data_IF_231106629680
#
_entry.id   IF_231106629680
#
_cell.length_a   1.000
_cell.length_b   1.000
_cell.length_c   1.000
_cell.angle_alpha   90.00
_cell.angle_beta   90.00
_cell.angle_gamma   90.00
#
_symmetry.space_group_name_H-M   'P 1'
#
loop_
_entity.id
_entity.type
_entity.pdbx_description
1 polymer ?
#
# COMPACT_ATOMS: atom_id res chain seq x y z
N UNK A 1 5.66 -34.05 48.55
CA UNK A 1 3.99 -34.19 47.71
C UNK A 1 4.83 -34.44 46.09
N UNK A 2 4.49 -35.41 45.78
CA UNK A 2 4.92 -36.63 44.11
C UNK A 2 4.39 -35.73 43.16
N UNK A 3 4.58 -35.67 41.97
CA UNK A 3 4.20 -35.81 40.73
C UNK A 3 3.46 -34.75 40.47
N UNK A 4 4.44 -33.30 40.90
CA UNK A 4 3.39 -32.00 40.90
C UNK A 4 4.20 -30.99 39.62
N UNK A 5 5.57 -31.54 38.91
CA UNK A 5 5.99 -30.57 38.04
C UNK A 5 5.88 -31.23 36.73
N UNK A 6 5.46 -30.66 36.16
CA UNK A 6 5.29 -30.31 34.32
C UNK A 6 6.40 -30.38 33.72
N UNK A 7 7.54 -30.76 33.09
CA UNK A 7 8.25 -30.87 32.05
C UNK A 7 8.30 -30.05 30.64
N UNK A 8 7.01 -29.45 30.33
CA UNK A 8 6.78 -29.84 29.08
C UNK A 8 5.53 -28.78 29.17
N UNK A 9 6.22 -27.24 28.49
CA UNK A 9 5.30 -26.40 28.26
C UNK A 9 5.08 -26.07 26.58
N UNK A 10 3.81 -25.77 26.15
CA UNK A 10 3.34 -25.21 24.96
C UNK A 10 3.07 -23.75 24.85
N UNK A 11 4.44 -22.89 24.51
CA UNK A 11 4.37 -21.56 23.75
C UNK A 11 3.22 -20.69 23.17
N UNK A 12 2.29 -21.04 22.77
CA UNK A 12 1.73 -20.44 21.25
C UNK A 12 1.98 -18.57 21.07
N UNK A 13 1.56 -18.43 19.69
CA UNK A 13 1.34 -17.23 19.87
C UNK A 13 1.03 -16.16 20.39
N UNK A 14 0.03 -16.73 21.14
CA UNK A 14 -0.62 -15.64 21.86
C UNK A 14 0.19 -15.29 23.67
N UNK A 15 -0.17 -14.34 24.63
CA UNK A 15 0.14 -14.10 25.51
C UNK A 15 0.18 -15.11 27.00
N UNK A 16 -0.62 -16.13 26.80
CA UNK A 16 -0.67 -16.32 27.35
C UNK A 16 -0.40 -18.99 27.48
N UNK A 17 0.81 -18.85 28.05
CA UNK A 17 1.45 -20.52 28.13
C UNK A 17 0.56 -21.22 28.29
N UNK A 18 0.49 -22.27 27.56
CA UNK A 18 -0.56 -23.32 27.64
C UNK A 18 0.11 -25.12 28.32
N UNK A 19 0.27 -24.88 29.26
CA UNK A 19 0.52 -26.45 29.79
C UNK A 19 0.21 -27.71 29.01
N UNK A 20 0.52 -28.57 28.22
CA UNK A 20 0.46 -30.39 28.05
C UNK A 20 0.16 -30.61 29.01
N UNK A 21 -0.96 -30.90 29.65
CA UNK A 21 -1.29 -32.20 30.81
C UNK A 21 -1.35 -33.60 30.16
N UNK A 22 -1.15 -33.72 29.14
CA UNK A 22 -1.30 -35.09 27.96
C UNK A 22 -0.90 -36.62 28.72
N UNK A 23 -0.06 -36.70 29.63
CA UNK A 23 0.27 -37.50 30.59
C UNK A 23 0.49 -37.46 31.95
N UNK A 24 -0.17 -37.70 33.03
CA UNK A 24 0.18 -37.81 34.16
C UNK A 24 1.70 -39.11 34.51
N UNK A 25 1.59 -39.53 33.52
CA UNK A 25 2.77 -40.15 33.95
C UNK A 25 4.15 -39.64 33.41
N UNK A 26 4.23 -38.44 33.10
CA UNK A 26 5.56 -37.64 32.96
C UNK A 26 5.59 -36.67 33.49
N UNK A 27 4.98 -36.68 35.15
CA UNK A 27 4.78 -35.98 36.17
C UNK A 27 6.20 -36.05 36.94
N UNK A 28 6.94 -34.52 36.95
CA UNK A 28 8.09 -35.49 37.59
C UNK A 28 7.97 -34.91 39.45
N UNK A 29 9.17 -35.63 39.96
CA UNK A 29 9.14 -35.58 41.29
C UNK A 29 10.27 -34.18 41.41
N UNK A 30 10.62 -33.02 42.30
CA UNK A 30 11.03 -32.23 42.54
C UNK A 30 11.32 -32.05 44.29
N UNK A 31 12.42 -32.54 44.55
CA UNK A 31 13.10 -32.32 45.74
C UNK A 31 13.21 -30.93 45.90
N UNK A 32 13.01 -30.32 47.16
CA UNK A 32 13.39 -28.59 48.17
C UNK A 32 14.24 -29.00 48.96
N UNK A 33 15.71 -27.94 48.99
CA UNK A 33 16.10 -28.53 50.22
C UNK A 33 16.61 -27.02 50.42
N UNK A 34 16.56 -26.58 51.62
CA UNK A 34 16.82 -25.52 52.29
C UNK A 34 18.58 -25.37 52.80
N UNK A 35 18.80 -24.73 52.57
CA UNK A 35 20.42 -24.30 52.50
C UNK A 35 20.74 -23.50 53.22
N UNK A 36 21.18 -23.10 54.84
CA UNK A 36 21.98 -22.18 55.67
C UNK A 36 23.43 -21.78 55.45
N UNK A 37 23.73 -20.73 55.17
CA UNK A 37 25.30 -20.41 55.24
C UNK A 37 25.20 -19.27 56.30
N UNK A 38 26.06 -19.65 57.53
CA UNK A 38 26.61 -18.28 58.41
C UNK A 38 27.95 -17.59 58.36
N UNK A 39 27.96 -16.50 57.82
CA UNK A 39 28.31 -15.41 57.36
C UNK A 39 29.59 -14.93 58.33
N UNK A 40 30.93 -15.06 58.03
CA UNK A 40 31.67 -14.54 59.24
C UNK A 40 31.27 -12.82 59.66
N UNK A 41 30.59 -12.54 60.69
CA UNK A 41 29.75 -11.30 61.31
C UNK A 41 28.53 -11.74 61.80
N UNK A 42 27.88 -12.90 62.29
CA UNK A 42 27.12 -13.52 62.23
C UNK A 42 25.61 -12.99 61.73
N UNK A 43 26.06 -12.83 60.43
CA UNK A 43 24.58 -12.78 59.26
C UNK A 43 24.48 -14.16 58.82
N UNK A 44 23.15 -14.88 58.86
CA UNK A 44 22.92 -15.91 58.26
C UNK A 44 22.20 -16.13 56.95
N UNK A 45 22.82 -16.43 55.76
CA UNK A 45 21.99 -16.45 54.49
C UNK A 45 21.69 -17.45 54.54
N UNK A 46 20.23 -17.84 53.65
CA UNK A 46 19.38 -18.86 53.72
C UNK A 46 18.87 -18.33 52.13
N UNK A 47 18.77 -20.05 51.09
CA UNK A 47 18.17 -19.81 49.84
C UNK A 47 17.57 -21.67 49.91
N UNK A 48 16.71 -21.54 48.89
CA UNK A 48 16.40 -22.71 48.51
C UNK A 48 17.09 -23.14 47.02
N UNK A 49 17.17 -24.87 47.12
CA UNK A 49 18.07 -25.50 46.31
C UNK A 49 17.15 -26.54 45.79
N UNK A 50 17.08 -26.24 44.21
CA UNK A 50 15.56 -27.87 43.81
C UNK A 50 16.12 -28.47 43.04
N UNK A 51 16.08 -29.50 43.45
CA UNK A 51 16.82 -30.82 42.79
C UNK A 51 15.62 -31.67 41.96
N UNK A 52 15.70 -32.07 40.92
CA UNK A 52 14.84 -32.93 40.24
C UNK A 52 14.99 -34.08 40.13
N UNK A 53 14.59 -35.77 40.21
CA UNK A 53 14.44 -36.45 40.30
C UNK A 53 14.96 -37.24 38.68
N UNK A 54 15.68 -37.93 38.37
CA UNK A 54 16.18 -38.52 36.75
C UNK A 54 15.29 -38.97 36.35
N UNK A 55 14.22 -39.27 36.62
CA UNK A 55 13.40 -40.25 35.82
C UNK A 55 13.02 -39.83 34.25
N UNK A 56 13.68 -39.62 33.34
CA UNK A 56 13.13 -39.26 32.03
C UNK A 56 12.93 -40.27 30.97
N UNK A 57 11.93 -40.86 30.94
CA UNK A 57 11.77 -42.30 30.11
C UNK A 57 11.72 -41.98 28.72
N UNK A 58 12.14 -40.60 27.92
CA UNK A 58 11.96 -40.29 26.44
C UNK A 58 12.39 -39.49 26.11
N UNK A 59 13.26 -38.94 26.93
CA UNK A 59 14.07 -37.62 25.84
C UNK A 59 15.43 -37.96 25.17
N UNK A 60 16.02 -36.98 24.02
CA UNK A 60 17.40 -37.74 23.57
C UNK A 60 18.47 -37.66 24.23
N UNK A 61 19.07 -38.67 24.53
CA UNK A 61 20.24 -38.59 25.15
C UNK A 61 21.52 -37.90 25.21
N UNK A 62 21.02 -36.47 25.71
CA UNK A 62 22.01 -35.53 26.03
C UNK A 62 22.69 -36.32 27.18
N UNK A 63 24.18 -36.45 26.78
CA UNK A 63 25.22 -37.07 27.86
C UNK A 63 25.02 -36.78 28.94
N UNK A 64 24.81 -37.75 30.28
CA UNK A 64 24.36 -37.38 31.59
C UNK A 64 25.50 -37.13 32.36
N UNK A 65 26.49 -35.87 31.79
CA UNK A 65 26.95 -35.49 32.81
C UNK A 65 25.74 -34.31 33.91
N UNK A 66 26.44 -34.69 35.03
CA UNK A 66 24.90 -34.22 36.23
C UNK A 66 25.32 -32.79 35.99
N UNK A 67 24.28 -32.16 35.29
CA UNK A 67 23.83 -30.77 35.36
C UNK A 67 23.28 -30.36 36.55
N UNK A 68 23.73 -29.55 36.85
CA UNK A 68 23.10 -29.30 38.21
C UNK A 68 22.47 -28.28 38.00
N UNK A 69 21.04 -28.67 38.30
CA UNK A 69 19.68 -27.79 37.55
C UNK A 69 18.57 -28.34 37.41
N UNK A 70 17.50 -27.36 37.10
CA UNK A 70 16.15 -27.60 36.60
C UNK A 70 15.90 -27.85 35.18
N UNK A 71 15.88 -28.89 34.23
CA UNK A 71 15.44 -29.07 33.18
C UNK A 71 13.87 -29.14 32.74
N UNK A 72 13.51 -27.91 31.88
CA UNK A 72 12.13 -28.32 30.90
C UNK A 72 11.67 -28.23 29.82
N UNK A 73 11.36 -28.49 28.94
CA UNK A 73 11.18 -28.53 27.59
C UNK A 73 10.47 -27.36 26.91
N UNK A 74 10.38 -26.75 26.13
CA UNK A 74 9.49 -25.68 26.06
C UNK A 74 9.27 -25.71 24.41
N UNK A 75 7.70 -25.97 23.40
CA UNK A 75 7.99 -25.71 21.95
C UNK A 75 7.24 -24.51 21.83
N UNK A 76 8.24 -23.91 21.14
CA UNK A 76 7.44 -22.35 20.69
C UNK A 76 6.90 -22.37 19.33
N UNK A 77 6.10 -21.81 18.96
CA UNK A 77 4.88 -21.94 17.61
C UNK A 77 5.63 -20.67 16.83
N UNK A 78 5.90 -20.87 15.24
CA UNK A 78 5.91 -19.58 14.58
C UNK A 78 5.36 -18.80 14.47
N UNK A 79 5.37 -17.26 14.92
CA UNK A 79 4.76 -16.10 14.81
C UNK A 79 5.38 -15.66 13.28
N UNK A 80 3.84 -15.71 12.19
CA UNK A 80 4.23 -14.94 11.41
C UNK A 80 3.86 -13.10 11.48
N UNK A 81 4.42 -12.64 11.07
CA UNK A 81 4.63 -11.12 11.23
C UNK A 81 3.51 -10.90 9.71
N UNK A 82 1.87 -10.88 10.10
CA UNK A 82 1.07 -10.49 9.41
C UNK A 82 1.33 -8.67 9.28
N UNK A 83 1.08 -8.43 7.72
CA UNK A 83 0.82 -6.93 7.31
C UNK A 83 -0.82 -6.79 7.78
N UNK A 84 -1.05 -7.09 8.92
CA UNK A 84 -2.15 -7.30 9.54
C UNK A 84 -3.19 -5.48 9.52
N UNK A 85 -2.91 -4.53 8.93
CA UNK A 85 -3.45 -3.46 8.80
C UNK A 85 -4.06 -2.72 7.84
N UNK A 86 -3.79 -3.66 6.66
CA UNK A 86 -4.39 -3.81 5.21
C UNK A 86 -5.66 -4.06 4.92
N UNK A 87 -6.10 -3.51 5.21
CA UNK A 87 -8.17 -4.15 4.99
C UNK A 87 -8.32 -4.28 3.68
N UNK A 88 -8.41 -5.04 2.72
CA UNK A 88 -8.79 -5.44 1.73
C UNK A 88 -10.15 -4.23 0.97
N UNK A 89 -11.26 -4.33 1.93
CA UNK A 89 -12.10 -3.72 1.97
C UNK A 89 -11.33 -2.13 1.20
N UNK A 90 -10.30 -1.38 1.91
CA UNK A 90 -9.87 -0.01 1.71
C UNK A 90 -9.21 -0.41 0.29
N UNK A 91 -8.43 -1.58 -0.34
CA UNK A 91 -8.15 -1.85 -1.31
C UNK A 91 -9.20 -1.75 -2.42
N UNK A 92 -10.25 -2.51 -2.03
CA UNK A 92 -11.37 -2.75 -3.19
C UNK A 92 -11.76 -0.77 -3.56
N UNK A 93 -12.11 0.00 -2.10
CA UNK A 93 -13.07 1.33 -2.66
C UNK A 93 -11.12 2.36 -3.34
N UNK A 94 -10.05 2.16 -3.30
CA UNK A 94 -9.64 2.57 -4.11
C UNK A 94 -9.33 2.61 -5.49
N UNK A 95 -9.27 1.37 -5.50
CA UNK A 95 -9.31 1.10 -6.76
C UNK A 95 -10.29 1.07 -7.59
N UNK A 96 -11.37 0.48 -7.32
CA UNK A 96 -12.58 1.52 -7.62
C UNK A 96 -12.98 2.70 -8.31
N UNK A 97 -12.69 3.79 -7.09
CA UNK A 97 -12.91 5.19 -7.36
C UNK A 97 -11.54 5.36 -8.15
N UNK A 98 -10.68 4.97 -8.68
CA UNK A 98 -9.07 5.37 -9.40
C UNK A 98 -9.90 5.14 -10.82
N UNK A 99 -10.58 3.53 -10.42
CA UNK A 99 -11.03 3.82 -12.18
C UNK A 99 -12.28 4.59 -12.48
N UNK A 100 -13.03 4.99 -11.39
CA UNK A 100 -14.22 5.90 -11.63
C UNK A 100 -13.68 7.22 -11.98
N UNK A 101 -12.53 7.85 -11.64
CA UNK A 101 -11.98 9.18 -11.48
C UNK A 101 -11.96 9.12 -12.74
N UNK A 102 -10.95 7.98 -13.40
CA UNK A 102 -10.44 8.41 -14.82
C UNK A 102 -11.64 8.64 -15.81
N UNK A 103 -12.88 7.61 -15.54
CA UNK A 103 -13.56 7.47 -17.12
C UNK A 103 -14.26 9.04 -16.65
N UNK A 104 -14.92 9.66 -15.26
CA UNK A 104 -15.31 10.83 -15.24
C UNK A 104 -14.48 11.97 -15.87
N UNK A 105 -13.29 11.56 -15.69
CA UNK A 105 -12.84 12.53 -16.25
C UNK A 105 -12.22 12.64 -17.69
N UNK A 106 -12.46 11.78 -18.25
CA UNK A 106 -12.36 12.06 -19.82
C UNK A 106 -13.78 12.06 -20.44
N UNK A 107 -14.98 12.03 -19.90
CA UNK A 107 -16.51 12.73 -19.94
C UNK A 107 -16.37 14.49 -20.21
N UNK A 108 -15.42 14.52 -18.73
CA UNK A 108 -15.40 15.83 -18.70
C UNK A 108 -14.30 16.54 -19.80
N UNK A 109 -13.20 16.03 -20.28
CA UNK A 109 -12.44 16.41 -21.04
C UNK A 109 -13.49 16.79 -22.60
N UNK A 110 -14.08 15.95 -22.66
CA UNK A 110 -14.84 16.71 -23.89
C UNK A 110 -15.63 17.65 -24.07
N UNK A 111 -16.21 17.65 -22.24
CA UNK A 111 -16.82 19.09 -22.54
C UNK A 111 -16.06 20.12 -22.47
N UNK A 112 -14.70 20.17 -22.52
CA UNK A 112 -14.27 21.73 -22.18
C UNK A 112 -13.38 22.28 -23.33
N UNK A 113 -12.93 21.04 -24.33
CA UNK A 113 -12.32 21.34 -25.60
C UNK A 113 -13.25 21.78 -26.89
N UNK A 114 -14.59 21.93 -26.64
CA UNK A 114 -15.72 21.71 -27.80
C UNK A 114 -15.41 23.07 -28.58
N UNK A 115 -14.77 24.43 -27.59
CA UNK A 115 -14.45 25.05 -28.81
C UNK A 115 -13.23 24.64 -29.99
N UNK A 116 -12.51 23.85 -29.55
CA UNK A 116 -11.60 23.94 -30.44
C UNK A 116 -12.17 22.40 -31.13
N UNK A 117 -12.28 21.47 -30.32
CA UNK A 117 -12.71 20.45 -31.28
C UNK A 117 -14.31 20.22 -32.23
N UNK A 118 -15.32 21.12 -32.16
CA UNK A 118 -16.63 21.44 -32.92
C UNK A 118 -16.29 22.41 -34.12
N UNK A 119 -15.09 22.93 -33.93
CA UNK A 119 -14.82 24.23 -35.11
C UNK A 119 -15.07 23.77 -36.54
N UNK A 120 -15.81 24.43 -37.30
CA UNK A 120 -16.59 24.19 -38.35
C UNK A 120 -15.58 24.42 -39.62
N UNK A 121 -14.58 25.72 -39.78
CA UNK A 121 -13.66 25.43 -41.04
C UNK A 121 -12.32 26.53 -40.40
N UNK A 122 -11.50 25.41 -39.88
CA UNK A 122 -10.09 25.82 -39.20
C UNK A 122 -9.22 26.96 -40.15
N UNK A 123 -9.72 27.16 -41.44
CA UNK A 123 -8.65 27.97 -42.38
C UNK A 123 -7.96 29.21 -42.04
N UNK A 124 -8.59 30.24 -40.83
CA UNK A 124 -8.43 31.55 -40.88
C UNK A 124 -7.17 30.94 -39.27
N UNK A 125 -7.30 30.16 -38.42
CA UNK A 125 -6.10 29.87 -37.49
C UNK A 125 -5.04 29.25 -38.47
N UNK A 126 -5.22 28.08 -39.43
CA UNK A 126 -4.35 27.80 -40.52
C UNK A 126 -3.33 28.69 -40.75
N UNK A 127 -3.94 29.62 -41.19
CA UNK A 127 -3.33 31.01 -42.07
C UNK A 127 -2.26 31.60 -41.19
N UNK A 128 -2.73 31.72 -40.20
CA UNK A 128 -2.26 32.83 -39.07
C UNK A 128 -1.16 31.48 -38.55
N UNK A 129 -0.74 30.16 -38.36
CA UNK A 129 0.41 29.26 -37.87
C UNK A 129 1.39 29.32 -39.39
N UNK A 130 0.26 29.09 -40.09
CA UNK A 130 1.39 29.40 -41.05
C UNK A 130 1.85 30.56 -41.65
N UNK A 131 1.57 31.50 -41.61
CA UNK A 131 2.51 32.90 -40.79
C UNK A 131 3.53 33.12 -40.12
N UNK A 132 3.01 32.58 -39.56
CA UNK A 132 4.69 32.34 -38.22
C UNK A 132 5.58 30.93 -38.97
N UNK A 133 5.45 30.17 -39.16
CA UNK A 133 6.12 29.42 -39.95
C UNK A 133 6.89 30.04 -41.25
N UNK A 134 6.18 30.95 -42.16
CA UNK A 134 7.34 31.85 -42.85
C UNK A 134 7.53 32.45 -42.27
N UNK A 135 7.53 33.29 -41.00
CA UNK A 135 7.86 34.38 -40.56
C UNK A 135 9.54 34.03 -40.37
N UNK A 136 9.30 32.26 -39.32
CA UNK A 136 10.46 31.70 -39.29
C UNK A 136 11.19 31.39 -40.13
N UNK A 137 10.80 31.26 -41.38
CA UNK A 137 11.61 30.91 -42.58
C UNK A 137 12.26 31.86 -43.00
N UNK A 138 11.74 33.22 -43.05
CA UNK A 138 12.51 34.66 -43.37
C UNK A 138 13.18 35.21 -41.90
N UNK A 139 13.54 34.69 -41.00
CA UNK A 139 14.24 35.01 -39.94
C UNK A 139 13.30 35.91 -39.25
N UNK A 140 12.36 36.44 -39.83
CA UNK A 140 11.89 37.92 -39.40
C UNK A 140 11.02 38.11 -37.83
N UNK A 141 11.96 37.96 -37.18
CA UNK A 141 11.53 38.21 -35.51
C UNK A 141 10.10 38.96 -35.45
N UNK A 142 10.52 40.30 -35.86
CA UNK A 142 9.58 40.90 -35.09
C UNK A 142 8.11 40.51 -35.64
N UNK A 143 7.56 40.35 -36.94
CA UNK A 143 6.29 39.79 -37.42
C UNK A 143 6.43 38.41 -36.66
N UNK A 144 6.92 37.82 -36.78
CA UNK A 144 6.89 36.07 -35.57
C UNK A 144 6.18 36.82 -34.50
N UNK A 145 6.81 37.23 -33.64
CA UNK A 145 6.13 38.02 -32.48
C UNK A 145 4.77 38.41 -32.37
N UNK A 146 4.17 39.48 -33.73
CA UNK A 146 3.47 39.65 -33.31
C UNK A 146 2.08 38.97 -33.90
N UNK A 147 2.28 37.85 -34.84
CA UNK A 147 1.61 36.93 -35.10
C UNK A 147 1.74 35.72 -33.79
N UNK A 148 2.27 35.72 -33.23
CA UNK A 148 2.08 35.17 -31.69
C UNK A 148 1.27 35.55 -30.77
N UNK A 149 1.37 36.85 -30.71
CA UNK A 149 0.41 37.64 -29.71
C UNK A 149 -1.01 37.67 -30.19
N UNK A 150 -1.12 37.78 -31.44
CA UNK A 150 -2.63 37.50 -31.93
C UNK A 150 -2.86 36.04 -32.08
N UNK A 151 -2.26 35.34 -32.65
CA UNK A 151 -2.21 33.76 -32.00
C UNK A 151 -2.88 33.26 -30.63
N UNK A 152 -2.06 33.70 -29.53
CA UNK A 152 -2.64 33.89 -28.14
C UNK A 152 -3.85 34.66 -27.46
N UNK A 153 -4.62 35.97 -27.97
CA UNK A 153 -5.30 36.86 -27.99
C UNK A 153 -6.79 36.20 -28.59
N UNK A 154 -6.52 35.30 -29.93
CA UNK A 154 -7.78 34.51 -30.07
C UNK A 154 -7.82 33.16 -29.28
N UNK A 155 -7.31 32.88 -28.95
CA UNK A 155 -7.04 31.56 -28.02
C UNK A 155 -7.62 31.81 -26.77
N UNK A 156 -7.81 33.47 -26.43
CA UNK A 156 -7.86 33.51 -25.12
C UNK A 156 -9.36 33.81 -25.19
N UNK A 157 -10.28 34.44 -25.99
CA UNK A 157 -11.68 34.81 -26.45
C UNK A 157 -12.11 33.79 -27.43
N UNK A 158 -13.41 32.55 -26.76
CA UNK A 158 -13.59 31.91 -27.96
C UNK A 158 -14.81 32.22 -28.37
N UNK A 159 -14.88 33.72 -28.16
CA UNK A 159 -15.45 34.08 -29.11
C UNK A 159 -15.54 35.07 -30.62
N UNK A 160 -13.50 35.51 -30.66
CA UNK A 160 -13.32 35.64 -31.75
C UNK A 160 -13.04 34.65 -32.37
N UNK A 161 -13.10 33.35 -31.70
CA UNK A 161 -12.50 32.06 -33.00
C UNK A 161 -14.07 31.91 -33.11
N UNK A 162 -15.07 31.47 -32.50
CA UNK A 162 -16.74 31.80 -33.33
C UNK A 162 -16.62 32.36 -34.59
N UNK A 163 -16.08 34.15 -34.25
CA UNK A 163 -16.51 34.91 -35.40
C UNK A 163 -15.96 34.24 -36.53
N UNK A 164 -14.22 34.26 -36.56
CA UNK A 164 -13.26 34.14 -37.44
C UNK A 164 -13.35 32.50 -38.02
N UNK A 165 -14.19 31.75 -37.71
CA UNK A 165 -14.79 30.25 -37.74
C UNK A 165 -16.07 30.30 -39.01
N UNK A 166 -16.71 31.67 -38.79
CA UNK A 166 -17.75 30.95 -39.09
C UNK A 166 -19.20 30.68 -37.87
N UNK A 167 -20.13 31.33 -38.30
CA UNK A 167 -20.92 30.49 -37.25
C UNK A 167 -21.45 28.80 -37.70
N UNK A 168 -21.83 27.95 -36.67
CA UNK A 168 -21.70 26.54 -36.99
C UNK A 168 -23.37 26.24 -37.33
N UNK A 169 -23.87 26.92 -37.55
CA UNK A 169 -25.56 27.35 -37.88
C UNK A 169 -25.35 27.14 -39.71
N UNK A 170 -24.37 28.27 -40.18
CA UNK A 170 -23.92 28.48 -41.39
C UNK A 170 -23.43 26.96 -42.29
N UNK A 171 -23.05 26.45 -41.83
CA UNK A 171 -22.28 25.36 -42.16
C UNK A 171 -23.97 24.51 -42.12
N UNK A 172 -24.59 23.98 -41.21
CA UNK A 172 -25.49 23.27 -41.08
C UNK A 172 -26.70 23.57 -42.43
N UNK A 173 -26.88 24.89 -42.46
CA UNK A 173 -27.79 25.57 -43.67
C UNK A 173 -26.82 25.24 -44.95
N UNK A 174 -25.91 25.49 -45.11
CA UNK A 174 -25.23 25.01 -47.05
C UNK A 174 -25.38 23.50 -46.56
N UNK A 175 -24.93 22.63 -45.87
CA UNK A 175 -24.88 21.41 -45.98
C UNK A 175 -26.01 21.32 -46.56
N UNK A 176 -27.75 21.00 -45.57
CA UNK A 176 -29.21 20.57 -45.91
C UNK A 176 -29.14 21.27 -47.72
N UNK A 177 -28.57 22.03 -47.61
CA UNK A 177 -28.50 23.28 -49.34
C UNK A 177 -27.99 21.96 -50.26
N UNK A 178 -26.50 21.91 -49.87
CA UNK A 178 -25.97 20.71 -50.79
C UNK A 178 -26.61 19.39 -50.92
N UNK A 179 -26.95 19.03 -49.91
CA UNK A 179 -27.63 17.71 -50.10
C UNK A 179 -29.13 17.38 -50.37
N UNK A 180 -29.93 18.76 -50.49
CA UNK A 180 -30.84 19.22 -51.38
C UNK A 180 -30.71 19.64 -52.96
N UNK A 181 -29.78 19.74 -53.60
CA UNK A 181 -29.67 19.47 -55.16
C UNK A 181 -28.83 18.64 -55.75
N UNK A 182 -28.64 17.28 -54.62
CA UNK A 182 -27.89 16.18 -55.16
C UNK A 182 -28.86 15.15 -55.45
N UNK A 183 -30.49 15.77 -55.20
CA UNK A 183 -31.56 14.96 -55.61
C UNK A 183 -32.90 15.21 -56.74
#
# INVERSE_FOLDING_TARGET
MKNWFIPTVRLPATIKPKLINTAADLLQDIFIRRRCQVIEGGAVTVWWEVEQNKLSPTGPIIDAERREGVMFYTWSEKVTESLASFSIVTFYIVVVLGIGSVIRDVIKVGSEQIFIKDMPKPDSLMLICEGILISRLENNLEREEQLYFILIDIMRSPEIIKMITSSSLKKKENQAIENGNEQ
#
